data_IF_404565857251
#
_entry.id   IF_404565857251
#
_cell.length_a   1.000
_cell.length_b   1.000
_cell.length_c   1.000
_cell.angle_alpha   90.00
_cell.angle_beta   90.00
_cell.angle_gamma   90.00
#
_symmetry.space_group_name_H-M   'P 1'
#
loop_
_entity.id
_entity.type
_entity.pdbx_description
1 polymer ?
#
# COMPACT_ATOMS: atom_id res chain seq x y z
N UNK A 1 -14.21 -7.70 -1.71
CA UNK A 1 -15.30 -7.42 -1.80
C UNK A 1 -15.04 -7.50 -3.48
N UNK A 2 -16.59 -8.51 -3.87
CA UNK A 2 -16.88 -7.85 -5.40
C UNK A 2 -15.94 -8.14 -6.00
N UNK A 3 -15.50 -9.52 -5.75
CA UNK A 3 -13.88 -10.18 -6.47
C UNK A 3 -13.03 -9.28 -6.50
N UNK A 4 -13.00 -8.10 -5.69
CA UNK A 4 -11.48 -7.67 -5.02
C UNK A 4 -10.55 -6.68 -6.40
N UNK A 5 -11.63 -6.13 -7.71
CA UNK A 5 -11.27 -5.36 -8.88
C UNK A 5 -10.67 -4.26 -8.10
N UNK A 6 -11.07 -3.48 -6.84
CA UNK A 6 -10.95 -2.21 -6.91
C UNK A 6 -9.04 -2.13 -6.61
N UNK A 7 -8.66 -0.73 -7.58
CA UNK A 7 -7.47 -0.58 -7.53
C UNK A 7 -6.95 0.41 -6.64
N UNK A 8 -5.81 0.21 -5.85
CA UNK A 8 -5.59 1.76 -5.36
C UNK A 8 -3.72 1.74 -4.94
N UNK A 9 -3.65 3.15 -4.98
CA UNK A 9 -1.87 3.50 -5.17
C UNK A 9 -1.21 2.98 -3.79
N UNK A 10 -0.31 2.31 -3.60
CA UNK A 10 0.39 1.72 -2.20
C UNK A 10 1.95 2.03 -2.81
N UNK A 11 1.92 2.82 -1.84
CA UNK A 11 3.17 4.09 -1.04
C UNK A 11 3.99 3.03 -0.16
N UNK A 12 5.46 3.19 -0.24
CA UNK A 12 6.38 2.46 0.88
C UNK A 12 6.65 3.92 1.51
N UNK A 13 6.48 3.16 2.81
CA UNK A 13 6.50 4.42 3.77
C UNK A 13 7.67 5.54 3.88
N UNK A 14 9.04 5.31 3.46
CA UNK A 14 10.22 6.00 3.04
C UNK A 14 9.98 7.11 1.58
N UNK A 15 9.00 6.52 1.03
CA UNK A 15 8.78 7.59 0.01
C UNK A 15 7.66 8.57 0.47
N UNK A 16 6.58 8.30 1.68
CA UNK A 16 5.93 9.17 2.31
C UNK A 16 6.60 9.44 2.99
N UNK A 17 7.64 9.37 3.98
CA UNK A 17 8.33 10.05 4.94
C UNK A 17 9.27 11.31 4.21
N UNK A 18 10.07 10.69 3.23
CA UNK A 18 10.91 11.83 1.85
C UNK A 18 10.01 13.08 1.79
N UNK A 19 8.57 12.61 1.18
CA UNK A 19 7.70 13.79 0.78
C UNK A 19 7.44 14.40 2.30
N UNK A 20 7.54 14.08 3.58
CA UNK A 20 7.32 14.77 4.18
C UNK A 20 7.59 15.80 4.90
N UNK A 21 9.37 15.16 4.87
CA UNK A 21 10.12 15.93 5.69
C UNK A 21 10.19 17.57 4.44
N UNK A 22 10.15 16.72 2.77
CA UNK A 22 10.32 18.32 2.40
C UNK A 22 9.37 19.25 1.91
N UNK A 23 7.95 19.09 2.87
CA UNK A 23 7.25 19.94 3.17
C UNK A 23 7.47 20.42 4.70
N UNK A 24 7.78 19.77 5.44
CA UNK A 24 8.53 20.41 6.72
C UNK A 24 9.60 21.35 6.32
N UNK A 25 10.63 20.90 6.00
CA UNK A 25 11.47 22.18 5.16
C UNK A 25 11.09 23.42 4.69
N UNK A 26 9.68 22.95 3.86
CA UNK A 26 9.00 24.61 3.53
C UNK A 26 10.13 25.26 2.51
N UNK A 27 11.22 24.65 2.06
CA UNK A 27 11.92 25.45 0.51
C UNK A 27 11.23 26.44 0.34
N UNK A 28 11.36 28.19 0.38
CA UNK A 28 10.71 29.17 -0.50
C UNK A 28 9.62 28.87 -0.15
N UNK A 29 9.12 29.02 1.40
CA UNK A 29 7.31 28.73 1.63
C UNK A 29 6.41 27.59 0.42
N UNK A 30 7.33 26.99 -0.19
CA UNK A 30 6.58 26.26 -1.33
C UNK A 30 5.02 25.81 -0.62
N UNK A 31 5.67 25.32 -0.12
CA UNK A 31 4.72 24.25 0.80
C UNK A 31 3.43 24.98 1.27
N UNK A 32 3.73 26.36 1.56
CA UNK A 32 2.36 27.22 2.43
C UNK A 32 1.18 27.24 1.81
N UNK A 33 -0.15 26.87 2.48
CA UNK A 33 -1.62 26.88 1.67
C UNK A 33 -1.55 25.94 0.25
N UNK A 34 -0.78 24.62 0.34
CA UNK A 34 -0.73 23.47 -0.71
C UNK A 34 -1.23 22.47 -0.27
N UNK A 35 -2.12 21.85 -0.58
CA UNK A 35 -2.61 20.26 -0.34
C UNK A 35 -2.11 19.37 -1.89
N UNK A 36 -1.09 18.47 -0.91
CA UNK A 36 -0.40 17.25 -1.89
C UNK A 36 -0.54 16.14 -1.45
N UNK A 37 -1.05 15.18 -2.42
CA UNK A 37 -1.15 13.73 -2.64
C UNK A 37 -0.02 13.20 -2.31
N UNK A 38 0.23 12.65 -1.44
CA UNK A 38 1.53 11.57 -1.30
C UNK A 38 0.83 10.42 -1.69
N UNK A 39 1.76 9.96 -3.01
CA UNK A 39 1.51 8.42 -2.88
C UNK A 39 2.15 7.95 -4.54
N UNK A 40 2.32 6.84 -4.56
CA UNK A 40 3.41 6.13 -5.61
C UNK A 40 1.44 5.80 -6.85
N UNK A 41 1.47 6.24 -7.93
CA UNK A 41 0.61 6.20 -9.25
C UNK A 41 0.91 5.02 -10.25
N UNK A 42 2.50 4.79 -9.79
CA UNK A 42 2.82 3.19 -10.77
C UNK A 42 2.36 2.23 -9.76
N UNK A 43 2.62 2.08 -8.57
CA UNK A 43 2.12 1.09 -7.98
C UNK A 43 0.47 1.26 -7.41
N UNK A 44 -0.10 0.92 -8.63
CA UNK A 44 -1.94 0.67 -8.99
C UNK A 44 -2.25 -0.89 -9.02
N UNK A 45 -2.64 -1.40 -7.93
CA UNK A 45 -2.93 -2.66 -7.87
C UNK A 45 -4.30 -3.23 -7.39
N UNK A 46 -5.27 -4.26 -8.00
CA UNK A 46 -6.30 -4.37 -7.30
C UNK A 46 -6.08 -5.01 -5.73
N UNK A 47 -7.07 -5.36 -5.27
CA UNK A 47 -7.15 -6.05 -3.84
C UNK A 47 -6.50 -7.18 -3.88
N UNK A 48 -6.92 -8.02 -5.18
CA UNK A 48 -6.69 -9.42 -5.68
C UNK A 48 -5.24 -9.79 -5.74
N UNK A 49 -4.99 -8.44 -7.08
CA UNK A 49 -3.19 -8.77 -6.97
C UNK A 49 -2.63 -8.61 -6.20
N UNK A 50 -2.98 -7.79 -5.28
CA UNK A 50 -1.99 -7.64 -3.85
C UNK A 50 -1.88 -9.17 -2.99
N UNK A 51 -3.09 -9.59 -3.14
CA UNK A 51 -3.29 -10.62 -2.22
C UNK A 51 -2.38 -11.94 -2.96
N UNK A 52 -2.19 -11.88 -3.92
CA UNK A 52 -1.99 -12.54 -4.75
C UNK A 52 -0.18 -12.73 -4.83
N UNK A 53 0.40 -11.27 -5.01
CA UNK A 53 1.19 -10.89 -4.68
C UNK A 53 2.32 -10.75 -3.36
N UNK A 54 1.57 -10.86 -2.52
CA UNK A 54 1.41 -11.18 -0.73
C UNK A 54 1.90 -12.57 -0.96
N UNK A 55 1.08 -13.34 -1.09
CA UNK A 55 1.11 -15.24 -0.80
C UNK A 55 1.91 -15.63 -1.99
N UNK A 56 2.75 -15.25 -2.86
CA UNK A 56 3.54 -15.81 -3.52
C UNK A 56 5.03 -15.13 -2.67
N UNK A 57 5.20 -13.75 -2.33
CA UNK A 57 6.15 -13.75 -1.81
C UNK A 57 6.46 -14.77 -0.70
N UNK A 58 4.79 -14.89 0.25
CA UNK A 58 5.13 -15.77 1.65
C UNK A 58 5.76 -16.90 1.53
N UNK A 59 5.35 -17.72 0.08
CA UNK A 59 6.00 -18.77 -0.44
C UNK A 59 7.12 -18.94 -0.48
N UNK A 60 8.16 -18.11 -0.63
CA UNK A 60 9.58 -17.67 -0.60
C UNK A 60 10.49 -17.91 0.64
N UNK A 61 9.49 -16.93 1.81
CA UNK A 61 10.13 -16.98 2.90
C UNK A 61 10.10 -18.54 3.50
N UNK A 62 10.96 -18.98 4.39
CA UNK A 62 10.82 -20.71 4.82
C UNK A 62 9.75 -19.88 6.17
N UNK A 63 9.64 -18.81 7.06
CA UNK A 63 9.09 -18.65 8.17
C UNK A 63 7.46 -18.76 7.94
N UNK A 64 6.96 -17.82 7.02
CA UNK A 64 5.79 -17.73 6.56
C UNK A 64 5.38 -18.94 5.39
N UNK A 65 5.83 -19.94 4.94
CA UNK A 65 5.58 -20.89 3.93
C UNK A 65 4.06 -22.13 4.11
N UNK A 66 4.38 -22.54 6.00
CA UNK A 66 3.84 -23.12 6.12
C UNK A 66 2.43 -22.52 6.09
N UNK A 67 1.85 -21.67 6.54
CA UNK A 67 1.13 -20.96 6.81
C UNK A 67 0.22 -20.17 5.37
N UNK A 68 1.69 -19.83 4.40
CA UNK A 68 0.79 -19.46 2.98
C UNK A 68 -0.03 -20.09 2.65
N UNK A 69 0.35 -21.90 2.61
CA UNK A 69 0.11 -23.02 1.93
C UNK A 69 -1.55 -22.98 2.39
N UNK A 70 -1.92 -22.43 3.68
CA UNK A 70 -3.73 -22.80 4.58
C UNK A 70 -4.07 -21.38 3.78
N UNK A 71 -3.78 -20.32 3.68
CA UNK A 71 -4.27 -19.00 2.87
C UNK A 71 -5.28 -19.61 2.11
N UNK A 72 -6.43 -19.06 1.92
CA UNK A 72 -7.58 -19.03 0.62
C UNK A 72 -7.98 -17.85 0.68
N UNK A 73 -8.29 -17.32 -0.52
CA UNK A 73 -8.73 -16.08 -1.04
C UNK A 73 -10.25 -15.89 -0.86
N UNK A 74 -11.52 -15.99 -0.18
CA UNK A 74 -12.87 -15.97 0.03
C UNK A 74 -13.32 -14.27 -0.01
N UNK A 75 -14.19 -15.10 -1.51
CA UNK A 75 -14.36 -13.82 -2.28
C UNK A 75 -15.92 -13.36 -1.08
N UNK A 76 -15.98 -12.72 -1.12
CA UNK A 76 -17.53 -12.25 -0.07
C UNK A 76 -18.19 -10.44 -0.98
N UNK A 77 -19.61 -10.54 -0.63
CA UNK A 77 -20.15 -8.78 -1.44
C UNK A 77 -20.16 -8.29 -0.37
N UNK A 78 -19.87 -6.73 -1.36
CA UNK A 78 -19.43 -5.60 -0.19
C UNK A 78 -20.42 -5.48 0.94
N UNK A 79 -22.14 -5.86 0.27
CA UNK A 79 -23.49 -5.58 0.92
C UNK A 79 -22.81 -6.45 1.91
N UNK A 80 -22.42 -7.82 1.68
CA UNK A 80 -22.76 -8.75 3.23
C UNK A 80 -21.60 -8.46 4.58
N UNK A 81 -20.57 -7.56 3.35
CA UNK A 81 -19.38 -7.37 4.70
C UNK A 81 -19.33 -5.74 5.39
N UNK A 82 -19.68 -5.11 4.38
CA UNK A 82 -20.14 -3.07 4.94
C UNK A 82 -20.91 -3.37 5.53
N UNK A 83 -22.01 -4.03 4.69
CA UNK A 83 -23.66 -3.88 4.81
C UNK A 83 -24.39 -3.10 3.99
N UNK A 84 -25.87 -2.57 4.22
CA UNK A 84 -26.18 -1.82 2.43
C UNK A 84 -26.21 -0.61 2.50
N UNK A 85 -25.70 -0.06 1.22
CA UNK A 85 -25.43 1.23 0.84
C UNK A 85 -24.17 1.66 0.90
N UNK A 86 -23.21 0.94 1.49
CA UNK A 86 -21.55 0.74 0.91
C UNK A 86 -21.34 0.96 -0.99
N UNK A 87 -20.63 2.29 -0.47
CA UNK A 87 -20.20 3.08 -2.34
C UNK A 87 -18.58 2.87 -2.04
N UNK A 88 -18.33 1.75 -2.78
CA UNK A 88 -16.00 2.63 -3.09
C UNK A 88 -16.05 2.81 -4.32
N UNK A 89 -14.84 3.85 -4.33
CA UNK A 89 -14.44 4.37 -5.88
C UNK A 89 -13.54 3.00 -6.14
N UNK A 90 -14.00 2.65 -7.60
CA UNK A 90 -13.81 1.63 -7.93
C UNK A 90 -11.37 2.15 -8.82
N UNK A 91 -11.62 2.89 -8.48
CA UNK A 91 -9.72 3.22 -9.03
C UNK A 91 -9.14 4.89 -8.32
N UNK A 92 -8.27 4.71 -7.54
CA UNK A 92 -7.48 5.18 -6.67
C UNK A 92 -6.81 5.62 -6.36
N UNK A 93 -6.24 6.83 -8.06
CA UNK A 93 -4.18 6.88 -8.37
C UNK A 93 -4.36 8.79 -7.91
N UNK A 94 -3.66 8.49 -7.18
CA UNK A 94 -3.44 10.13 -6.93
C UNK A 94 -2.74 10.57 -8.03
N UNK A 95 -3.10 11.99 -7.99
CA UNK A 95 -2.29 13.52 -8.74
C UNK A 95 -1.13 13.85 -8.28
N UNK A 96 0.05 13.80 -8.51
CA UNK A 96 1.00 14.02 -7.68
C UNK A 96 1.91 14.82 -8.65
N UNK A 97 1.61 15.51 -9.65
CA UNK A 97 2.37 16.61 -10.21
C UNK A 97 2.86 18.07 -9.77
N UNK A 98 2.09 18.53 -8.64
CA UNK A 98 2.04 19.17 -7.65
C UNK A 98 3.61 19.02 -6.66
N UNK A 99 3.03 18.02 -6.30
CA UNK A 99 3.77 17.42 -5.11
C UNK A 99 5.60 17.26 -5.74
N UNK A 100 5.18 17.17 -6.90
CA UNK A 100 6.44 16.24 -7.56
C UNK A 100 7.28 17.71 -8.26
N UNK A 101 6.46 18.65 -8.83
CA UNK A 101 6.90 20.23 -8.79
C UNK A 101 7.53 20.97 -7.62
N UNK A 102 7.01 21.12 -6.61
CA UNK A 102 6.98 21.98 -5.67
C UNK A 102 8.07 21.74 -4.87
N UNK A 103 7.99 20.28 -4.91
CA UNK A 103 8.74 19.74 -3.36
C UNK A 103 10.10 19.12 -3.78
N UNK A 104 10.36 18.79 -5.60
CA UNK A 104 11.32 18.19 -6.00
C UNK A 104 11.32 16.93 -5.39
N UNK A 105 10.32 16.15 -4.95
CA UNK A 105 9.92 14.67 -4.86
C UNK A 105 9.11 13.57 -5.73
N UNK A 106 9.65 12.43 -5.88
CA UNK A 106 9.32 11.61 -6.44
C UNK A 106 8.89 10.15 -5.97
N UNK A 107 8.06 9.23 -5.90
CA UNK A 107 8.22 7.97 -5.06
C UNK A 107 8.94 7.13 -6.03
N UNK A 108 10.30 6.39 -5.54
CA UNK A 108 11.00 5.23 -5.93
C UNK A 108 10.53 4.06 -6.19
N UNK A 109 9.96 3.77 -4.82
CA UNK A 109 9.86 2.25 -4.39
C UNK A 109 9.11 1.46 -5.16
N UNK A 110 9.49 0.24 -5.44
CA UNK A 110 8.68 -0.53 -6.71
C UNK A 110 7.37 -1.64 -5.82
N UNK A 111 6.52 -1.82 -6.24
CA UNK A 111 5.45 -2.49 -5.41
C UNK A 111 6.05 -3.90 -4.92
N UNK A 112 6.90 -4.58 -5.41
CA UNK A 112 7.96 -5.52 -5.33
C UNK A 112 8.87 -5.02 -3.85
N UNK A 113 9.78 -4.32 -4.12
CA UNK A 113 10.61 -4.19 -3.19
C UNK A 113 9.71 -3.25 -1.94
N UNK A 114 8.66 -3.22 -1.82
CA UNK A 114 7.63 -2.43 -0.76
C UNK A 114 7.35 -3.67 -0.10
N UNK A 115 6.78 -4.81 -0.68
CA UNK A 115 6.18 -6.02 -0.31
C UNK A 115 7.72 -7.11 0.67
N UNK A 116 8.56 -6.83 0.03
CA UNK A 116 9.71 -7.47 -0.03
C UNK A 116 10.62 -6.96 1.59
N UNK A 117 10.40 -5.08 1.77
CA UNK A 117 10.99 -4.98 2.94
C UNK A 117 9.85 -4.94 3.97
N UNK A 118 8.45 -5.09 3.66
CA UNK A 118 8.25 -5.43 5.11
C UNK A 118 8.06 -7.25 5.24
N UNK A 119 8.35 -8.15 4.30
CA UNK A 119 8.33 -9.27 4.62
C UNK A 119 9.85 -9.62 5.35
N UNK A 120 10.96 -9.16 5.05
CA UNK A 120 12.29 -8.67 5.32
C UNK A 120 12.29 -8.31 7.28
N UNK A 121 11.33 -7.44 7.25
CA UNK A 121 11.40 -6.60 8.84
C UNK A 121 10.58 -7.74 9.75
N UNK A 122 9.38 -7.96 9.18
CA UNK A 122 8.56 -8.92 10.12
C UNK A 122 9.15 -10.70 10.13
N UNK A 123 9.89 -10.68 9.52
CA UNK A 123 10.54 -12.43 9.31
C UNK A 123 11.16 -12.91 10.66
N UNK A 124 11.56 -12.28 11.41
CA UNK A 124 12.40 -12.61 12.58
C UNK A 124 11.06 -11.91 13.66
N UNK A 125 9.71 -11.65 13.79
CA UNK A 125 8.82 -11.38 14.67
C UNK A 125 7.74 -11.74 14.26
N UNK A 126 7.54 -12.86 13.88
CA UNK A 126 6.64 -13.94 13.19
C UNK A 126 5.05 -13.56 14.19
N UNK A 127 5.80 -13.63 15.82
CA UNK A 127 4.85 -13.43 16.37
C UNK A 127 4.25 -12.18 16.56
N UNK A 128 4.94 -10.91 16.69
CA UNK A 128 4.20 -9.42 16.34
C UNK A 128 3.69 -9.44 15.17
N UNK A 129 3.58 -9.95 14.44
CA UNK A 129 3.04 -10.52 13.53
C UNK A 129 1.50 -10.65 12.80
N UNK A 130 1.39 -11.47 14.24
CA UNK A 130 0.05 -11.95 14.02
C UNK A 130 -0.75 -10.83 15.17
N UNK A 131 -0.08 -10.24 15.85
CA UNK A 131 -0.78 -9.25 16.39
C UNK A 131 -1.20 -8.42 15.49
N UNK A 132 -0.71 -7.80 14.59
CA UNK A 132 -1.49 -7.16 13.96
C UNK A 132 -2.79 -7.32 13.23
N UNK A 133 -3.53 -8.08 13.47
CA UNK A 133 -5.06 -8.58 13.08
C UNK A 133 -5.60 -9.00 14.61
N UNK A 134 -5.02 -8.82 15.34
CA UNK A 134 -6.22 -8.84 16.86
C UNK A 134 -6.32 -7.35 17.08
#
# INVERSE_FOLDING_TARGET
MDGGHQKRAFTYVDDGISALMKIIDNKDGKASGQIYNIGNPANNYSIRELAQMMLDLARVYPEYQLNADKVQVVETTSGQYYGKGYQDVQNRVPKIANTMADLDWKPGVTMADALRGIYDYYRDQVAASRDLSE
#
